data_IF_132383834085
#
_entry.id   IF_132383834085
#
_cell.length_a   1.000
_cell.length_b   1.000
_cell.length_c   1.000
_cell.angle_alpha   90.00
_cell.angle_beta   90.00
_cell.angle_gamma   90.00
#
_symmetry.space_group_name_H-M   'P 1'
#
loop_
_entity.id
_entity.type
_entity.pdbx_description
1 polymer ?
#
# COMPACT_ATOMS: atom_id res chain seq x y z
N UNK A 1 -12.15 16.31 -2.18
CA UNK A 1 -10.62 16.15 -1.41
C UNK A 1 -10.05 15.00 -3.08
N UNK A 2 -8.80 15.67 -3.48
CA UNK A 2 -8.28 15.61 -4.50
C UNK A 2 -7.50 13.56 -4.49
N UNK A 3 -7.94 12.79 -5.76
CA UNK A 3 -7.61 11.42 -5.67
C UNK A 3 -6.15 11.07 -5.49
N UNK A 4 -5.33 10.10 -4.93
CA UNK A 4 -4.08 10.22 -4.68
C UNK A 4 -3.30 10.38 -6.06
N UNK A 5 -4.29 10.38 -6.96
CA UNK A 5 -3.81 9.87 -8.54
C UNK A 5 -3.87 11.35 -9.47
N UNK A 6 -4.45 12.35 -9.23
CA UNK A 6 -4.73 13.75 -9.21
C UNK A 6 -3.83 14.19 -8.39
N UNK A 7 -3.52 14.20 -7.29
CA UNK A 7 -2.19 14.44 -6.26
C UNK A 7 -0.28 14.62 -6.84
N UNK A 8 -0.49 13.00 -7.39
CA UNK A 8 0.36 12.77 -8.30
C UNK A 8 0.62 13.93 -9.17
N UNK A 9 -0.26 13.79 -10.35
CA UNK A 9 -0.67 14.18 -11.18
C UNK A 9 -0.23 16.02 -11.41
N UNK A 10 -0.78 16.31 -10.19
CA UNK A 10 -0.71 18.15 -9.85
C UNK A 10 1.17 18.25 -9.65
N UNK A 11 1.46 17.14 -8.82
CA UNK A 11 3.00 17.46 -7.78
C UNK A 11 3.51 17.11 -9.27
N UNK A 12 3.80 16.16 -10.01
CA UNK A 12 4.40 16.14 -11.64
C UNK A 12 4.56 17.63 -12.60
N UNK A 13 3.45 17.69 -12.47
CA UNK A 13 3.22 19.31 -13.27
C UNK A 13 3.84 20.71 -12.43
N UNK A 14 4.14 20.77 -11.16
CA UNK A 14 4.79 21.47 -10.88
C UNK A 14 6.28 21.45 -10.62
N UNK A 15 6.47 20.40 -10.89
CA UNK A 15 8.10 19.93 -10.97
C UNK A 15 8.59 20.42 -11.96
N UNK A 16 7.83 19.79 -13.29
CA UNK A 16 7.85 20.47 -14.77
C UNK A 16 7.77 21.78 -14.68
N UNK A 17 7.01 22.96 -13.78
CA UNK A 17 6.86 24.04 -14.13
C UNK A 17 8.09 24.56 -13.47
N UNK A 18 8.51 24.22 -12.12
CA UNK A 18 9.79 24.35 -11.97
C UNK A 18 11.23 23.91 -12.91
N UNK A 19 10.96 23.31 -13.33
CA UNK A 19 12.41 22.50 -14.20
C UNK A 19 12.53 23.69 -15.12
N UNK A 20 10.98 24.10 -15.82
CA UNK A 20 11.21 25.03 -17.40
C UNK A 20 11.54 26.52 -16.79
N UNK A 21 11.07 26.68 -15.82
CA UNK A 21 11.26 27.74 -15.09
C UNK A 21 13.22 28.21 -14.90
N UNK A 22 13.30 27.03 -13.99
CA UNK A 22 14.84 26.71 -13.72
C UNK A 22 15.53 26.85 -15.18
N UNK A 23 14.95 26.38 -16.25
CA UNK A 23 16.04 26.24 -17.28
C UNK A 23 16.28 27.47 -18.08
N UNK A 24 15.10 28.45 -17.98
CA UNK A 24 15.09 29.26 -18.92
C UNK A 24 16.49 30.73 -17.39
N UNK A 25 15.97 30.03 -16.08
CA UNK A 25 16.82 30.99 -15.75
C UNK A 25 18.96 30.65 -15.51
N UNK A 26 18.74 29.24 -15.93
CA UNK A 26 20.22 29.11 -16.32
C UNK A 26 20.59 29.38 -17.71
N UNK A 27 19.58 29.52 -19.06
CA UNK A 27 20.15 30.25 -19.86
C UNK A 27 20.45 31.66 -20.03
N UNK A 28 19.36 32.40 -18.64
CA UNK A 28 20.19 33.41 -18.49
C UNK A 28 21.25 34.11 -17.97
N UNK A 29 21.71 32.85 -17.28
CA UNK A 29 22.46 33.35 -15.81
C UNK A 29 23.86 33.08 -17.06
N UNK A 30 23.82 32.23 -17.95
CA UNK A 30 24.83 31.65 -18.93
C UNK A 30 25.18 32.74 -19.96
N UNK A 31 23.85 33.30 -20.77
CA UNK A 31 23.95 34.41 -21.43
C UNK A 31 24.86 35.86 -20.82
N UNK A 32 24.92 35.59 -19.52
CA UNK A 32 25.84 36.95 -19.13
C UNK A 32 27.13 36.43 -18.89
N UNK A 33 27.64 35.19 -19.20
CA UNK A 33 28.88 34.92 -19.21
C UNK A 33 29.49 35.07 -20.61
N UNK A 34 31.03 35.82 -20.57
CA UNK A 34 31.72 35.94 -21.75
C UNK A 34 32.04 34.61 -22.10
N UNK A 35 31.85 34.21 -23.54
CA UNK A 35 32.27 32.96 -23.80
C UNK A 35 33.83 32.69 -23.69
N UNK A 36 34.36 31.44 -23.41
CA UNK A 36 35.75 31.12 -23.37
C UNK A 36 35.97 31.68 -22.37
N UNK A 37 35.90 32.67 -21.16
CA UNK A 37 36.31 33.36 -20.17
C UNK A 37 36.78 32.11 -19.28
N UNK A 38 37.61 31.66 -18.62
CA UNK A 38 38.35 31.02 -17.31
C UNK A 38 37.47 31.98 -16.00
N UNK A 39 37.26 31.32 -15.21
CA UNK A 39 37.63 31.48 -13.72
C UNK A 39 38.69 32.16 -12.89
N UNK A 40 38.96 33.38 -12.64
CA UNK A 40 40.27 34.32 -12.22
C UNK A 40 40.42 34.15 -10.64
N UNK A 41 41.06 32.99 -10.43
CA UNK A 41 42.01 33.41 -8.99
C UNK A 41 42.04 33.99 -8.05
N UNK A 42 41.05 34.36 -6.88
CA UNK A 42 41.10 35.45 -6.25
C UNK A 42 39.58 36.22 -6.37
N UNK A 43 39.16 35.61 -7.35
CA UNK A 43 37.54 36.43 -7.71
C UNK A 43 36.34 35.47 -7.29
N UNK A 44 35.11 35.48 -7.10
CA UNK A 44 33.88 34.44 -7.12
C UNK A 44 33.99 34.07 -8.43
N UNK A 45 33.60 32.84 -8.30
CA UNK A 45 33.47 32.08 -8.86
C UNK A 45 31.96 32.46 -9.81
N UNK A 46 32.29 33.12 -11.53
CA UNK A 46 31.28 33.07 -12.33
C UNK A 46 30.59 32.18 -12.80
N UNK A 47 31.02 31.09 -12.40
CA UNK A 47 30.06 29.72 -12.81
C UNK A 47 29.35 29.05 -11.73
N UNK A 48 29.33 29.68 -10.41
CA UNK A 48 28.97 28.78 -9.33
C UNK A 48 27.27 29.21 -9.16
N UNK A 49 26.92 29.98 -9.53
CA UNK A 49 24.95 29.75 -9.42
C UNK A 49 24.71 28.89 -10.45
N UNK A 50 25.09 29.22 -11.65
CA UNK A 50 24.75 28.13 -13.03
C UNK A 50 24.98 27.14 -12.41
N UNK A 51 26.01 26.39 -11.84
CA UNK A 51 26.36 24.98 -11.60
C UNK A 51 25.74 24.93 -10.40
N UNK A 52 25.36 25.52 -9.57
CA UNK A 52 24.28 25.27 -8.80
C UNK A 52 23.03 25.09 -9.15
N UNK A 53 22.35 26.25 -10.10
CA UNK A 53 21.34 26.14 -10.71
C UNK A 53 21.04 24.39 -11.32
N UNK A 54 22.26 24.17 -12.18
CA UNK A 54 22.08 22.79 -12.88
C UNK A 54 22.40 21.65 -12.00
N UNK A 55 22.47 21.62 -10.91
CA UNK A 55 22.52 20.40 -10.40
C UNK A 55 21.20 20.34 -8.93
N UNK A 56 20.57 21.66 -9.16
CA UNK A 56 19.40 21.62 -8.72
C UNK A 56 17.87 21.15 -10.11
N UNK A 57 18.52 21.19 -11.38
CA UNK A 57 17.84 20.94 -12.62
C UNK A 57 17.78 19.50 -12.53
N UNK A 58 19.09 18.84 -12.25
CA UNK A 58 19.13 17.45 -12.46
C UNK A 58 19.00 16.57 -11.03
N UNK A 59 18.44 17.31 -10.24
CA UNK A 59 17.53 16.74 -8.95
C UNK A 59 16.08 16.77 -8.90
N UNK A 60 15.89 17.96 -9.57
CA UNK A 60 14.17 17.81 -10.44
C UNK A 60 13.99 16.87 -11.08
N UNK A 61 14.72 16.86 -12.34
CA UNK A 61 14.79 15.67 -13.65
C UNK A 61 14.64 14.32 -13.04
N UNK A 62 15.25 13.98 -11.78
CA UNK A 62 15.09 12.43 -11.13
C UNK A 62 14.14 12.61 -10.33
N UNK A 63 13.49 13.61 -9.54
CA UNK A 63 12.46 13.69 -8.91
C UNK A 63 11.08 13.41 -9.79
N UNK A 64 10.64 14.35 -11.02
CA UNK A 64 9.93 14.32 -11.84
C UNK A 64 9.95 12.26 -12.80
N UNK A 65 11.07 11.70 -12.77
CA UNK A 65 11.43 10.76 -13.05
C UNK A 65 10.15 9.73 -12.09
N UNK A 66 10.85 9.77 -10.75
CA UNK A 66 10.34 8.84 -9.89
C UNK A 66 8.74 9.20 -9.43
N UNK A 67 7.82 10.51 -10.07
CA UNK A 67 6.79 10.86 -9.70
C UNK A 67 6.35 10.41 -10.98
N UNK A 68 6.49 10.56 -12.26
CA UNK A 68 6.02 9.83 -13.70
C UNK A 68 5.61 8.00 -13.14
N UNK A 69 6.75 7.50 -12.65
CA UNK A 69 7.15 6.02 -11.98
C UNK A 69 5.22 5.68 -10.99
N UNK A 70 5.59 6.81 -10.16
CA UNK A 70 4.28 6.52 -9.54
C UNK A 70 2.95 6.82 -9.58
N UNK A 71 2.62 7.73 -10.86
CA UNK A 71 2.32 7.83 -11.16
C UNK A 71 1.11 6.61 -11.96
N UNK A 72 2.05 6.31 -13.11
CA UNK A 72 1.88 5.00 -14.07
C UNK A 72 1.90 3.60 -12.98
N UNK A 73 2.13 3.96 -11.69
CA UNK A 73 1.53 2.34 -10.72
C UNK A 73 0.46 2.88 -10.16
N UNK A 74 0.11 4.25 -9.97
CA UNK A 74 -1.45 4.69 -9.64
C UNK A 74 -2.56 4.37 -10.55
N UNK A 75 -2.08 4.29 -11.61
CA UNK A 75 -3.04 3.84 -13.12
C UNK A 75 -3.29 2.61 -13.38
N UNK A 76 -2.45 1.90 -13.19
CA UNK A 76 -2.35 0.83 -13.14
C UNK A 76 -3.39 0.06 -12.21
N UNK A 77 -3.25 0.75 -10.54
CA UNK A 77 -4.37 0.14 -9.79
C UNK A 77 -5.49 1.05 -9.89
N UNK A 78 -6.18 1.78 -10.68
CA UNK A 78 -7.07 2.29 -10.83
C UNK A 78 -7.75 1.57 -12.41
N UNK A 79 -6.97 1.05 -12.72
CA UNK A 79 -7.58 0.07 -14.37
C UNK A 79 -7.66 -1.12 -13.39
N UNK A 80 -7.41 -1.59 -12.97
CA UNK A 80 -7.42 -3.12 -12.16
C UNK A 80 -8.64 -3.11 -10.89
N UNK A 81 -8.62 -2.08 -10.60
CA UNK A 81 -10.28 -1.49 -9.79
C UNK A 81 -11.61 -1.23 -11.30
N UNK A 82 -10.87 -0.77 -11.49
CA UNK A 82 -12.29 -0.55 -12.94
C UNK A 82 -12.66 -1.95 -13.43
N UNK A 83 -11.49 -2.56 -13.82
CA UNK A 83 -11.66 -4.17 -14.42
C UNK A 83 -12.35 -5.27 -13.26
N UNK A 84 -12.34 -4.89 -12.53
CA UNK A 84 -12.64 -5.49 -11.07
C UNK A 84 -13.69 -4.76 -10.07
N UNK A 85 -14.64 -4.74 -10.17
CA UNK A 85 -15.52 -3.42 -9.27
C UNK A 85 -15.71 -4.25 -8.09
N UNK A 86 -15.84 -5.60 -8.42
CA UNK A 86 -15.63 -6.11 -6.49
C UNK A 86 -14.01 -6.15 -5.76
N UNK A 87 -13.62 -5.63 -6.37
CA UNK A 87 -12.43 -5.85 -5.18
C UNK A 87 -12.23 -4.30 -4.75
N UNK A 88 -12.39 -4.16 -3.77
CA UNK A 88 -11.75 -2.73 -2.56
C UNK A 88 -9.69 -2.70 -2.30
N UNK A 89 -9.27 -3.58 -1.88
CA UNK A 89 -8.48 -3.54 -1.63
C UNK A 89 -7.25 -4.45 -2.60
N UNK A 90 -6.72 -3.30 -2.86
CA UNK A 90 -5.40 -3.92 -3.71
C UNK A 90 -4.06 -3.45 -3.38
N UNK A 91 -2.71 -4.73 -3.20
CA UNK A 91 -1.62 -4.41 -3.28
C UNK A 91 -0.48 -4.93 -4.62
N UNK A 92 0.29 -3.69 -4.49
CA UNK A 92 1.41 -3.89 -5.98
C UNK A 92 2.35 -4.76 -5.55
N UNK A 93 3.17 -6.07 -6.52
CA UNK A 93 3.74 -6.96 -6.30
C UNK A 93 4.94 -6.18 -7.51
N UNK A 94 6.29 -5.70 -6.67
CA UNK A 94 7.05 -5.19 -7.35
C UNK A 94 7.56 -4.08 -7.32
N UNK A 95 8.72 -3.43 -7.78
CA UNK A 95 9.19 -1.92 -7.79
C UNK A 95 9.06 -1.29 -8.89
N UNK A 96 8.91 -1.82 -10.03
CA UNK A 96 9.28 -1.35 -11.08
C UNK A 96 7.95 -0.99 -11.81
N UNK A 97 7.95 -0.53 -13.03
CA UNK A 97 6.75 -0.31 -14.42
C UNK A 97 6.26 -1.66 -14.12
N UNK A 98 6.52 -2.42 -14.40
CA UNK A 98 6.29 -3.93 -14.66
C UNK A 98 6.09 -4.34 -13.55
N UNK A 99 5.10 -3.74 -12.16
CA UNK A 99 4.80 -4.52 -10.85
C UNK A 99 3.34 -5.09 -11.53
N UNK A 100 3.30 -5.89 -11.05
CA UNK A 100 1.67 -6.57 -10.78
C UNK A 100 0.92 -6.41 -9.75
N UNK A 101 -0.44 -6.04 -10.06
CA UNK A 101 -1.37 -5.25 -9.71
C UNK A 101 -2.26 -6.63 -9.07
N UNK A 102 -2.39 -7.14 -7.88
CA UNK A 102 -3.43 -8.01 -7.27
C UNK A 102 -4.16 -7.85 -6.04
N UNK A 103 -5.17 -8.42 -5.89
CA UNK A 103 -6.03 -8.29 -4.57
C UNK A 103 -5.92 -8.42 -3.42
N UNK A 104 -5.56 -7.86 -2.30
CA UNK A 104 -5.36 -8.09 -1.19
C UNK A 104 -6.08 -9.35 -0.53
N UNK A 105 -5.54 -9.96 0.61
CA UNK A 105 -5.58 -10.61 1.13
C UNK A 105 -6.50 -10.23 2.78
N UNK A 106 -7.82 -9.68 2.04
CA UNK A 106 -8.57 -8.41 2.90
C UNK A 106 -10.39 -9.27 3.13
N UNK A 107 -11.10 -8.89 4.49
CA UNK A 107 -12.18 -9.60 4.30
C UNK A 107 -13.01 -8.61 3.21
N UNK A 108 -13.00 -7.37 3.09
CA UNK A 108 -13.35 -6.34 2.37
C UNK A 108 -13.09 -6.54 0.81
N UNK A 109 -12.46 -7.86 0.02
CA UNK A 109 -12.66 -8.49 -1.18
C UNK A 109 -13.02 -10.00 -1.19
N UNK A 110 -13.79 -10.49 0.26
CA UNK A 110 -14.54 -11.71 0.30
C UNK A 110 -15.26 -11.85 -1.39
N UNK A 111 -16.34 -11.09 -1.45
CA UNK A 111 -16.92 -11.06 -2.74
C UNK A 111 -16.23 -11.56 -4.21
N UNK A 112 -14.93 -10.53 -3.98
CA UNK A 112 -13.96 -10.70 -5.36
C UNK A 112 -13.98 -12.78 -4.83
N UNK A 113 -13.25 -12.83 -3.85
CA UNK A 113 -12.68 -14.02 -3.73
C UNK A 113 -13.37 -15.35 -4.22
N UNK A 114 -14.82 -15.08 -3.43
CA UNK A 114 -15.99 -16.20 -3.84
C UNK A 114 -16.02 -16.33 -5.38
N UNK A 115 -16.67 -15.19 -5.96
CA UNK A 115 -16.69 -14.90 -7.35
C UNK A 115 -15.49 -15.80 -8.46
N UNK A 116 -14.25 -15.40 -7.73
CA UNK A 116 -13.00 -15.50 -8.20
C UNK A 116 -12.63 -16.93 -8.20
N UNK A 117 -13.58 -18.14 -6.78
CA UNK A 117 -13.64 -19.37 -6.95
C UNK A 117 -14.48 -19.94 -7.61
N UNK A 118 -15.74 -18.98 -8.03
CA UNK A 118 -16.36 -20.08 -9.17
C UNK A 118 -16.22 -20.14 -10.50
N UNK A 119 -15.27 -19.06 -10.38
CA UNK A 119 -14.76 -18.80 -12.23
C UNK A 119 -13.87 -20.46 -12.14
N UNK A 120 -12.89 -20.35 -11.13
CA UNK A 120 -11.89 -21.16 -11.52
C UNK A 120 -12.58 -22.54 -11.39
N UNK A 121 -13.25 -22.64 -10.59
CA UNK A 121 -13.90 -24.29 -10.50
C UNK A 121 -14.70 -24.72 -11.96
N UNK A 122 -15.40 -23.67 -12.64
CA UNK A 122 -15.48 -23.70 -14.17
C UNK A 122 -14.78 -24.08 -14.81
N UNK A 123 -13.50 -23.18 -14.92
CA UNK A 123 -12.39 -23.43 -16.00
C UNK A 123 -11.68 -24.95 -15.53
N UNK A 124 -12.02 -25.35 -14.17
CA UNK A 124 -10.95 -26.66 -13.88
C UNK A 124 -12.00 -27.69 -14.02
N UNK A 125 -13.50 -27.77 -14.09
CA UNK A 125 -14.21 -28.54 -14.75
C UNK A 125 -14.09 -28.48 -16.17
N UNK A 126 -13.97 -27.90 -17.30
CA UNK A 126 -13.78 -27.41 -18.53
C UNK A 126 -12.34 -28.15 -18.86
N UNK A 127 -11.40 -27.91 -17.83
CA UNK A 127 -10.23 -28.70 -17.87
C UNK A 127 -10.28 -29.91 -17.62
N UNK A 128 -10.71 -30.50 -16.75
CA UNK A 128 -11.04 -31.91 -16.96
C UNK A 128 -12.02 -32.72 -17.97
N UNK A 129 -13.17 -31.80 -18.26
CA UNK A 129 -13.75 -32.46 -19.03
C UNK A 129 -12.90 -32.56 -20.59
N UNK A 130 -12.11 -32.08 -21.14
CA UNK A 130 -11.05 -31.47 -22.42
C UNK A 130 -10.19 -32.85 -22.03
N UNK A 131 -9.43 -33.05 -20.94
CA UNK A 131 -8.66 -33.72 -20.71
C UNK A 131 -9.35 -35.50 -20.52
N UNK A 132 -10.23 -35.60 -20.25
CA UNK A 132 -11.28 -36.74 -20.04
C UNK A 132 -11.01 -36.91 -21.91
N UNK A 133 -11.45 -36.87 -22.84
CA UNK A 133 -10.87 -36.90 -23.90
C UNK A 133 -10.04 -37.70 -24.86
N UNK A 134 -8.74 -37.29 -23.61
CA UNK A 134 -7.58 -37.72 -24.03
C UNK A 134 -6.75 -37.01 -25.22
N UNK A 135 -6.73 -35.79 -25.05
CA UNK A 135 -6.29 -35.19 -25.92
C UNK A 135 -4.35 -35.10 -26.01
N UNK A 136 -4.09 -34.83 -27.27
CA UNK A 136 -2.51 -34.95 -27.28
C UNK A 136 -2.00 -33.78 -26.38
N UNK A 137 -2.21 -32.85 -26.42
CA UNK A 137 -1.79 -31.72 -25.26
C UNK A 137 -3.25 -31.90 -24.05
N UNK A 138 -2.51 -31.96 -22.82
CA UNK A 138 -3.78 -32.06 -21.64
C UNK A 138 -3.81 -29.88 -21.11
N UNK A 139 -4.92 -30.02 -20.83
CA UNK A 139 -5.30 -28.32 -20.39
C UNK A 139 -4.80 -28.99 -18.61
N UNK A 140 -3.99 -27.80 -18.12
CA UNK A 140 -3.75 -27.26 -17.08
C UNK A 140 -5.46 -27.24 -16.02
N UNK A 141 -5.11 -28.20 -15.11
CA UNK A 141 -5.41 -28.22 -14.10
C UNK A 141 -5.76 -27.11 -12.88
N UNK A 142 -6.84 -26.86 -12.14
CA UNK A 142 -6.72 -25.65 -11.31
C UNK A 142 -6.78 -25.91 -9.82
N UNK A 143 -6.63 -27.54 -9.73
CA UNK A 143 -6.98 -27.78 -7.98
C UNK A 143 -6.53 -27.13 -7.09
N UNK A 144 -5.04 -27.35 -6.98
CA UNK A 144 -4.41 -26.58 -5.99
C UNK A 144 -4.56 -25.20 -5.62
N UNK A 145 -5.01 -24.23 -7.09
CA UNK A 145 -5.38 -22.81 -6.88
C UNK A 145 -7.07 -22.90 -5.94
N UNK A 146 -8.01 -23.39 -6.24
CA UNK A 146 -8.70 -23.34 -5.77
C UNK A 146 -8.71 -24.00 -4.41
N UNK A 147 -7.98 -25.11 -4.05
CA UNK A 147 -7.77 -25.26 -2.48
C UNK A 147 -7.32 -24.44 -2.05
N UNK A 148 -5.98 -23.37 -2.64
CA UNK A 148 -5.80 -22.49 -1.45
C UNK A 148 -6.39 -21.32 -1.58
N UNK A 149 -7.34 -21.11 -2.78
CA UNK A 149 -8.29 -19.40 -2.61
C UNK A 149 -9.37 -19.79 -1.43
N UNK A 150 -9.91 -21.43 -1.16
CA UNK A 150 -11.31 -21.76 -0.44
C UNK A 150 -10.79 -21.66 0.68
N UNK A 151 -9.03 -22.02 1.12
CA UNK A 151 -8.78 -21.95 2.36
C UNK A 151 -8.49 -20.69 3.08
N UNK A 152 -8.40 -19.64 2.04
CA UNK A 152 -7.90 -17.87 2.07
C UNK A 152 -9.53 -17.80 2.19
N UNK A 153 -10.29 -17.99 1.57
CA UNK A 153 -11.64 -17.60 1.83
C UNK A 153 -11.96 -18.03 3.57
N UNK A 154 -12.23 -19.08 3.98
CA UNK A 154 -12.57 -19.78 5.40
C UNK A 154 -11.61 -19.04 6.19
N UNK A 155 -9.98 -18.46 5.99
CA UNK A 155 -9.48 -17.88 7.09
C UNK A 155 -10.54 -16.11 6.82
N UNK A 156 -10.72 -15.90 6.11
CA UNK A 156 -11.86 -14.40 6.11
C UNK A 156 -12.85 -14.54 6.69
N UNK A 157 -13.67 -15.59 6.41
CA UNK A 157 -14.68 -15.55 7.07
C UNK A 157 -14.65 -15.75 8.73
N UNK A 158 -13.88 -16.39 9.04
CA UNK A 158 -13.66 -16.25 10.17
C UNK A 158 -13.11 -15.57 11.16
N UNK A 159 -12.25 -14.74 10.07
CA UNK A 159 -12.15 -13.56 10.92
C UNK A 159 -13.14 -12.69 10.98
N UNK A 160 -13.96 -12.43 10.10
CA UNK A 160 -14.98 -11.60 10.15
C UNK A 160 -16.07 -12.21 11.25
N UNK A 161 -16.41 -13.12 11.23
CA UNK A 161 -17.06 -13.75 12.59
C UNK A 161 -16.63 -13.89 14.09
N UNK A 162 -15.74 -14.06 13.92
CA UNK A 162 -14.90 -13.73 15.26
C UNK A 162 -15.23 -12.19 15.77
N UNK A 163 -15.10 -10.97 14.73
CA UNK A 163 -15.32 -9.71 15.12
C UNK A 163 -16.77 -9.33 15.33
N UNK A 164 -17.95 -10.06 14.32
CA UNK A 164 -18.68 -9.73 14.98
C UNK A 164 -19.72 -10.30 15.84
N UNK A 165 -19.07 -11.88 16.35
CA UNK A 165 -19.87 -12.76 17.31
C UNK A 165 -19.30 -12.16 18.57
N UNK A 166 -18.04 -11.61 19.03
CA UNK A 166 -17.67 -11.27 20.04
C UNK A 166 -18.36 -10.16 20.61
N UNK A 167 -18.67 -10.95 22.24
CA UNK A 167 -19.08 -10.31 23.09
C UNK A 167 -18.23 -8.97 23.70
N UNK A 168 -18.31 -7.72 23.66
CA UNK A 168 -17.04 -6.96 24.15
C UNK A 168 -17.35 -6.94 25.66
N UNK A 169 -16.49 -6.97 26.61
CA UNK A 169 -16.49 -6.72 27.79
C UNK A 169 -16.31 -4.96 27.53
N UNK A 170 -17.26 -4.39 29.20
CA UNK A 170 -17.15 -3.00 29.24
C UNK A 170 -16.22 -2.22 29.03
N UNK A 171 -15.15 -2.86 30.00
CA UNK A 171 -13.65 -1.99 29.44
C UNK A 171 -13.08 -1.88 28.04
N UNK A 172 -13.59 -2.98 27.15
CA UNK A 172 -13.16 -3.04 26.02
C UNK A 172 -13.72 -2.49 25.06
N UNK A 173 -14.90 -2.04 25.30
CA UNK A 173 -16.24 -0.95 24.60
C UNK A 173 -15.41 0.38 25.09
N UNK A 174 -15.22 0.39 26.05
CA UNK A 174 -14.85 2.36 26.79
C UNK A 174 -13.42 2.48 26.01
N UNK A 175 -12.41 1.39 25.92
CA UNK A 175 -11.02 1.80 24.90
C UNK A 175 -11.07 2.13 23.61
N UNK A 176 -12.40 1.14 23.04
CA UNK A 176 -13.25 1.74 22.02
C UNK A 176 -13.19 2.92 21.10
N UNK A 177 -14.21 3.47 22.52
CA UNK A 177 -15.12 4.64 22.61
C UNK A 177 -14.29 5.93 22.57
N UNK A 178 -12.97 5.75 23.77
CA UNK A 178 -11.93 6.42 23.80
C UNK A 178 -10.93 6.70 22.36
N UNK A 179 -10.94 6.02 21.81
CA UNK A 179 -10.46 6.08 20.38
C UNK A 179 -8.63 5.63 21.02
N UNK A 180 -8.58 5.12 21.95
CA UNK A 180 -7.33 4.46 22.56
C UNK A 180 -6.95 3.07 21.17
N UNK A 181 -8.03 2.06 20.96
CA UNK A 181 -7.63 1.53 19.86
C UNK A 181 -8.55 1.40 18.90
N UNK A 182 -7.93 1.23 17.42
CA UNK A 182 -8.56 1.44 16.28
C UNK A 182 -8.13 0.13 15.57
N UNK A 183 -9.69 -0.23 15.51
CA UNK A 183 -10.05 -1.75 14.77
C UNK A 183 -8.81 -1.75 13.08
N UNK A 184 -8.50 -3.27 12.64
CA UNK A 184 -8.24 -3.39 11.32
C UNK A 184 -9.15 -3.56 10.21
N UNK A 185 -9.77 -2.53 9.54
CA UNK A 185 -10.83 -2.83 8.30
C UNK A 185 -10.31 -3.87 7.36
N UNK A 186 -9.33 -4.35 7.43
CA UNK A 186 -8.81 -5.13 6.49
C UNK A 186 -8.67 -6.93 7.14
N UNK A 187 -8.31 -6.75 8.58
CA UNK A 187 -8.49 -7.56 9.11
C UNK A 187 -9.08 -7.66 10.53
N UNK A 188 -10.31 -7.71 10.74
CA UNK A 188 -11.10 -6.51 11.69
C UNK A 188 -10.48 -7.74 13.74
N UNK A 189 -10.08 -8.63 13.47
CA UNK A 189 -9.39 -9.20 14.48
C UNK A 189 -8.67 -8.35 15.30
N UNK A 190 -7.59 -7.96 14.86
CA UNK A 190 -6.44 -7.07 15.17
C UNK A 190 -7.17 -5.37 16.02
N UNK A 191 -6.86 -4.98 16.64
CA UNK A 191 -7.11 -4.06 17.40
C UNK A 191 -5.96 -2.95 17.82
N UNK A 192 -5.14 -1.81 16.91
CA UNK A 192 -4.18 -1.20 16.72
C UNK A 192 -4.43 -0.43 17.81
N UNK A 193 -3.25 -0.34 18.82
CA UNK A 193 -3.24 0.88 19.94
C UNK A 193 -2.36 2.24 19.65
N UNK A 194 -2.69 3.38 19.35
CA UNK A 194 -2.58 4.42 19.28
C UNK A 194 -1.69 4.85 19.83
N UNK A 195 -0.73 5.31 19.14
CA UNK A 195 0.23 6.48 19.65
C UNK A 195 1.37 5.03 19.32
N UNK A 196 1.23 4.05 19.80
CA UNK A 196 1.91 2.55 19.41
C UNK A 196 2.43 2.65 17.66
N UNK A 197 3.59 1.76 17.61
CA UNK A 197 4.00 1.43 16.18
C UNK A 197 3.92 -0.22 16.24
N UNK A 198 2.66 -0.60 15.01
CA UNK A 198 2.42 -1.95 14.91
C UNK A 198 2.53 -3.09 15.73
N UNK A 199 1.78 -2.24 16.89
CA UNK A 199 1.39 -3.02 18.63
C UNK A 199 -0.16 -3.23 18.00
N UNK A 200 -0.81 -4.26 18.19
CA UNK A 200 -1.97 -4.68 18.18
C UNK A 200 -2.74 -5.65 19.57
N UNK A 201 -3.60 -5.79 19.45
CA UNK A 201 -4.48 -6.32 20.35
C UNK A 201 -5.58 -7.20 19.73
N UNK A 202 -5.60 -8.42 20.55
CA UNK A 202 -6.64 -9.47 20.73
C UNK A 202 -7.60 -9.42 20.82
N UNK A 203 -9.06 -9.67 21.24
CA UNK A 203 -9.97 -10.19 21.55
C UNK A 203 -10.33 -11.79 21.93
N UNK A 204 -10.61 -12.03 23.24
CA UNK A 204 -10.05 -13.26 23.70
C UNK A 204 -11.85 -14.06 23.89
N UNK A 205 -11.70 -15.22 24.32
CA UNK A 205 -13.17 -15.74 24.43
C UNK A 205 -14.45 -14.91 25.74
N UNK A 206 -13.74 -14.42 26.48
CA UNK A 206 -14.22 -13.59 27.59
C UNK A 206 -14.58 -11.92 27.17
N UNK A 207 -14.35 -11.70 26.18
CA UNK A 207 -14.35 -10.03 24.83
C UNK A 207 -13.86 -9.29 25.95
N UNK A 208 -12.13 -9.77 26.06
CA UNK A 208 -11.51 -8.92 26.92
C UNK A 208 -10.03 -8.85 26.03
N UNK A 209 -9.01 -7.58 25.86
CA UNK A 209 -8.04 -7.85 25.11
C UNK A 209 -6.99 -8.50 25.57
N UNK A 210 -6.39 -8.68 24.76
CA UNK A 210 -4.87 -9.68 24.83
C UNK A 210 -3.96 -9.08 23.95
N UNK A 211 -2.86 -9.11 24.21
CA UNK A 211 -1.60 -8.94 23.45
C UNK A 211 -1.40 -9.65 22.40
N UNK A 212 -1.62 -9.49 20.96
CA UNK A 212 -1.41 -9.93 19.32
C UNK A 212 -0.06 -10.95 19.38
N UNK A 213 -0.10 -12.00 19.18
CA UNK A 213 0.39 -12.84 18.85
C UNK A 213 1.60 -12.30 17.59
N UNK A 214 0.69 -11.82 16.27
CA UNK A 214 1.36 -11.14 15.75
C UNK A 214 2.07 -10.00 15.66
N UNK A 215 1.66 -9.39 16.37
CA UNK A 215 1.65 -7.78 16.61
C UNK A 215 2.25 -7.29 18.04
N UNK A 216 3.06 -8.28 18.90
CA UNK A 216 3.41 -7.93 19.53
C UNK A 216 4.07 -6.48 20.61
N UNK A 217 4.10 -6.14 21.79
CA UNK A 217 5.10 -4.99 21.65
C UNK A 217 6.74 -5.49 22.05
N UNK A 218 7.25 -4.58 21.25
CA UNK A 218 8.79 -5.06 21.19
C UNK A 218 9.45 -4.19 22.56
N UNK A 219 8.97 -3.03 22.59
CA UNK A 219 9.87 -1.78 23.85
C UNK A 219 9.24 -2.17 25.18
N UNK A 220 10.21 -2.17 25.71
CA UNK A 220 9.84 -1.71 27.44
C UNK A 220 8.65 -0.94 27.67
N UNK A 221 9.20 0.61 27.43
CA UNK A 221 8.14 1.21 27.43
C UNK A 221 6.74 1.02 26.60
N UNK A 222 6.90 0.79 25.64
CA UNK A 222 5.48 -0.18 24.96
C UNK A 222 4.59 -0.97 25.72
N UNK A 223 5.52 -1.49 26.62
CA UNK A 223 5.12 -3.28 26.81
C UNK A 223 4.43 -2.56 28.68
N UNK A 224 4.81 -1.04 29.00
CA UNK A 224 4.40 -0.33 30.12
C UNK A 224 3.11 0.22 29.96
N UNK A 225 3.34 0.74 28.84
CA UNK A 225 2.19 1.66 28.24
C UNK A 225 0.89 0.80 27.91
N UNK A 226 1.00 -0.44 27.50
CA UNK A 226 -0.35 -1.58 26.89
C UNK A 226 -0.27 -2.20 28.45
N UNK A 227 -0.03 -2.30 29.71
CA UNK A 227 0.38 -2.88 30.84
C UNK A 227 -0.41 -2.00 31.47
N UNK A 228 -0.57 -0.54 31.48
CA UNK A 228 -0.80 0.56 32.25
C UNK A 228 -2.57 0.29 31.76
N UNK A 229 -2.46 0.40 29.99
CA UNK A 229 -3.87 0.44 29.55
C UNK A 229 -5.01 -0.33 29.76
N UNK A 230 -4.53 -1.70 30.05
CA UNK A 230 -5.23 -3.04 29.78
C UNK A 230 -5.56 -3.00 31.70
N UNK A 231 -4.02 -2.86 32.57
CA UNK A 231 -4.23 -2.86 34.23
C UNK A 231 -4.88 -1.44 34.77
N UNK A 232 -5.13 -0.60 34.21
CA UNK A 232 -6.16 0.20 34.63
C UNK A 232 -7.57 -0.34 35.51
N UNK A 233 -6.93 -0.91 36.65
CA UNK A 233 -7.91 -0.88 37.52
C UNK A 233 -7.79 -0.29 38.78
N UNK A 234 -8.71 0.75 38.75
CA UNK A 234 -8.86 2.10 39.83
C UNK A 234 -8.13 2.87 40.31
#
# INVERSE_FOLDING_TARGET
MATKLEQAKGKLERLNNERTSLGISIREDHARIPFGQPNIIGRRDIYKDVNRKQAKSIKLLKEAEKQELRIEMLEKVETYKEENELIKDVHIVGRSSYANVGARTSVNNLDYFRSKLEELVKENEEAKAYNKTKPAIKRRTKGVEITKLKNKISMLEDMQEKAEKTELSDKTKELIENGDVNQWKKKPIYYFVKGLKKVALEIDGNGEFIISRMYPARGEEDKAFIRNLLEEEN
#
